data_IF_942814739157
#
_entry.id   IF_942814739157
#
_cell.length_a   1.000
_cell.length_b   1.000
_cell.length_c   1.000
_cell.angle_alpha   90.00
_cell.angle_beta   90.00
_cell.angle_gamma   90.00
#
_symmetry.space_group_name_H-M   'P 1'
#
loop_
_entity.id
_entity.type
_entity.pdbx_description
1 polymer ?
#
# COMPACT_ATOMS: atom_id res chain seq x y z
N UNK A 1 -1.86 18.27 10.51
CA UNK A 1 -0.76 18.08 9.82
C UNK A 1 -0.88 17.38 8.33
N UNK A 2 -0.36 18.50 7.55
CA UNK A 2 -0.41 18.38 6.26
C UNK A 2 -0.59 17.53 5.14
N UNK A 3 -1.47 17.70 4.13
CA UNK A 3 -1.83 16.47 3.13
C UNK A 3 -0.13 16.22 1.88
N UNK A 4 0.63 16.29 2.89
CA UNK A 4 2.14 16.48 2.07
C UNK A 4 3.22 15.94 2.39
N UNK A 5 3.34 15.15 3.73
CA UNK A 5 4.24 14.47 4.18
C UNK A 5 4.32 12.74 3.30
N UNK A 6 3.15 12.18 3.00
CA UNK A 6 2.96 10.88 2.62
C UNK A 6 3.51 10.95 1.56
N UNK A 7 2.92 11.46 -0.09
CA UNK A 7 3.72 11.43 -0.89
C UNK A 7 5.18 11.47 -1.32
N UNK A 8 5.87 12.44 -0.66
CA UNK A 8 7.06 12.45 0.10
C UNK A 8 7.58 11.44 0.08
N UNK A 9 7.32 10.70 1.11
CA UNK A 9 7.77 9.44 1.89
C UNK A 9 7.84 8.02 0.71
N UNK A 10 6.84 8.16 0.43
CA UNK A 10 6.82 7.43 -0.95
C UNK A 10 7.58 7.54 -2.21
N UNK A 11 7.95 8.64 -2.84
CA UNK A 11 8.97 9.26 -3.88
C UNK A 11 10.09 8.61 -2.92
N UNK A 12 10.29 9.09 -1.93
CA UNK A 12 11.86 8.54 -1.41
C UNK A 12 11.88 7.60 -0.87
N UNK A 13 10.67 6.31 -1.40
CA UNK A 13 11.27 4.78 -0.47
C UNK A 13 11.17 4.22 -2.08
N UNK A 14 10.30 4.85 -3.07
CA UNK A 14 10.89 4.08 -4.91
C UNK A 14 12.43 4.59 -5.34
N UNK A 15 12.24 5.67 -4.33
CA UNK A 15 13.76 6.24 -4.88
C UNK A 15 14.99 5.13 -3.74
N UNK A 16 14.74 5.17 -2.89
CA UNK A 16 15.92 4.63 -1.87
C UNK A 16 16.55 3.08 -2.18
N UNK A 17 15.97 2.42 -2.65
CA UNK A 17 16.57 0.94 -2.96
C UNK A 17 16.86 0.31 -1.71
N UNK A 18 15.95 -0.42 -1.21
CA UNK A 18 16.26 -2.13 -0.44
C UNK A 18 16.41 -1.66 1.09
N UNK A 19 15.85 -0.35 1.65
CA UNK A 19 16.38 -0.42 3.28
C UNK A 19 14.79 -0.63 3.95
N UNK A 20 15.06 -1.99 4.74
CA UNK A 20 14.15 -2.29 5.78
C UNK A 20 13.17 -1.46 6.52
N UNK A 21 14.09 -0.43 7.11
CA UNK A 21 13.89 0.62 7.75
C UNK A 21 12.81 1.46 7.40
N UNK A 22 12.75 1.36 6.14
CA UNK A 22 12.28 2.49 5.33
C UNK A 22 10.96 1.63 4.91
N UNK A 23 10.83 0.49 4.89
CA UNK A 23 9.45 -0.29 4.54
C UNK A 23 8.79 -0.10 5.88
N UNK A 24 9.51 -0.35 6.54
CA UNK A 24 8.11 -0.41 7.85
C UNK A 24 8.07 1.10 8.39
N UNK A 25 8.55 2.10 8.38
CA UNK A 25 8.16 3.35 8.33
C UNK A 25 6.61 3.83 7.38
N UNK A 26 6.98 3.10 6.28
CA UNK A 26 6.07 3.26 4.92
C UNK A 26 4.56 2.19 5.61
N UNK A 27 4.82 0.84 5.71
CA UNK A 27 3.97 -0.05 6.40
C UNK A 27 3.18 1.23 7.28
N UNK A 28 3.56 1.71 8.59
CA UNK A 28 3.05 2.57 9.33
C UNK A 28 1.99 3.28 8.83
N UNK A 29 2.99 4.14 8.01
CA UNK A 29 2.19 4.93 7.72
C UNK A 29 0.69 5.06 6.93
N UNK A 30 1.10 4.24 6.04
CA UNK A 30 -0.56 3.34 5.38
C UNK A 30 -1.34 3.18 6.05
N UNK A 31 -1.09 2.33 6.68
CA UNK A 31 -1.73 1.59 8.05
C UNK A 31 -2.61 2.25 8.78
N UNK A 32 -1.99 3.56 9.61
CA UNK A 32 -2.71 4.65 10.20
C UNK A 32 -3.02 5.47 8.70
N UNK A 33 -3.26 6.13 7.91
CA UNK A 33 -4.04 6.35 7.26
C UNK A 33 -5.26 5.47 6.66
N UNK A 34 -5.24 4.28 6.61
CA UNK A 34 -6.28 3.23 7.07
C UNK A 34 -7.32 3.15 7.70
N UNK A 35 -6.77 2.80 8.79
CA UNK A 35 -7.44 3.28 9.95
C UNK A 35 -7.83 4.46 10.65
N UNK A 36 -7.51 5.38 10.01
CA UNK A 36 -8.09 6.88 9.84
C UNK A 36 -9.23 7.11 9.31
N UNK A 37 -9.35 6.43 7.99
CA UNK A 37 -10.10 6.54 7.04
C UNK A 37 -11.50 6.21 7.19
N UNK A 38 -12.61 6.28 6.64
CA UNK A 38 -14.22 5.75 6.76
C UNK A 38 -14.22 4.49 6.43
N UNK A 39 -13.13 3.32 6.48
CA UNK A 39 -13.06 2.09 6.40
C UNK A 39 -12.93 1.45 7.70
N UNK A 40 -13.89 1.26 8.23
CA UNK A 40 -13.25 0.18 9.91
C UNK A 40 -12.24 -1.23 9.41
N UNK A 41 -11.43 -0.94 9.21
CA UNK A 41 -10.47 -1.41 9.53
C UNK A 41 -9.60 -2.10 10.96
N UNK A 42 -9.68 -3.37 10.95
CA UNK A 42 -8.48 -4.09 12.25
C UNK A 42 -7.17 -3.42 11.94
N UNK A 43 -6.06 -2.93 12.74
CA UNK A 43 -5.30 -2.55 13.06
C UNK A 43 -4.31 -3.49 12.12
N UNK A 44 -4.27 -5.32 12.22
CA UNK A 44 -3.68 -6.18 11.39
C UNK A 44 -4.07 -6.32 10.10
N UNK A 45 -5.15 -6.15 10.06
CA UNK A 45 -5.68 -5.97 8.42
C UNK A 45 -5.35 -5.03 7.42
N UNK A 46 -5.29 -3.12 7.99
CA UNK A 46 -4.69 -2.31 7.76
C UNK A 46 -3.19 -2.35 7.42
N UNK A 47 -2.58 -2.96 8.15
CA UNK A 47 -0.77 -3.31 7.81
C UNK A 47 -0.62 -4.17 7.11
N UNK A 48 -1.79 -5.36 6.23
CA UNK A 48 -1.75 -6.15 5.48
C UNK A 48 -1.74 -5.79 4.25
N UNK A 49 -3.07 -4.87 3.81
CA UNK A 49 -3.44 -3.70 3.04
C UNK A 49 -2.31 -3.21 2.69
N UNK A 50 -1.25 -2.58 3.89
CA UNK A 50 -0.38 -1.61 3.65
C UNK A 50 0.88 -2.73 2.47
N UNK A 51 0.68 -4.11 3.15
CA UNK A 51 1.98 -4.62 2.96
C UNK A 51 1.56 -5.20 0.84
N UNK A 52 0.21 -5.23 0.99
CA UNK A 52 0.15 -5.48 -0.53
C UNK A 52 0.06 -4.19 -1.54
N UNK A 53 0.19 -3.09 -0.89
CA UNK A 53 0.55 -1.64 -1.40
C UNK A 53 1.63 -1.79 -2.36
N UNK A 54 2.48 -1.97 -1.06
CA UNK A 54 3.87 -1.57 -1.13
C UNK A 54 4.25 -2.86 -2.66
N UNK A 55 3.80 -3.98 -2.35
CA UNK A 55 4.37 -5.56 -2.80
C UNK A 55 3.84 -4.90 -4.34
N UNK A 56 2.64 -4.41 -4.88
CA UNK A 56 2.51 -4.16 -5.75
C UNK A 56 2.97 -2.83 -6.71
N UNK A 57 3.11 -1.75 -6.02
CA UNK A 57 3.85 -1.23 -6.70
C UNK A 57 5.38 -1.25 -6.91
N UNK A 58 5.93 -2.20 -5.92
CA UNK A 58 7.50 -2.62 -6.26
C UNK A 58 7.46 -3.24 -7.28
N UNK A 59 7.00 -3.77 -7.16
CA UNK A 59 7.33 -5.40 -8.47
C UNK A 59 6.50 -4.72 -10.02
N UNK A 60 5.57 -4.20 -9.80
CA UNK A 60 4.92 -3.39 -11.13
C UNK A 60 4.75 -4.39 -12.00
N UNK A 61 3.73 -5.56 -11.58
CA UNK A 61 3.06 -6.62 -11.98
C UNK A 61 2.56 -7.48 -11.28
N UNK A 62 1.44 -7.85 -11.67
CA UNK A 62 0.39 -8.61 -11.26
C UNK A 62 0.61 -9.37 -10.71
N UNK A 63 0.31 -9.40 -9.28
CA UNK A 63 0.75 -10.57 -7.98
C UNK A 63 -0.10 -11.77 -8.24
N UNK A 64 0.58 -13.14 -8.69
CA UNK A 64 0.16 -14.59 -8.42
C UNK A 64 -0.98 -14.46 -7.35
N UNK A 65 -2.06 -15.24 -6.91
CA UNK A 65 -2.90 -15.58 -6.03
C UNK A 65 -1.78 -16.28 -5.10
N UNK A 66 -0.50 -17.42 -5.29
CA UNK A 66 0.44 -17.93 -4.56
C UNK A 66 1.20 -17.07 -4.15
N UNK A 67 1.36 -15.92 -4.68
CA UNK A 67 2.66 -14.34 -4.16
C UNK A 67 1.57 -13.63 -3.13
N UNK A 68 0.07 -13.27 -3.61
CA UNK A 68 -0.18 -12.87 -2.65
C UNK A 68 -0.69 -13.35 -1.14
N UNK A 69 -0.65 -14.66 -1.31
CA UNK A 69 -1.24 -15.62 -0.28
C UNK A 69 0.27 -15.49 0.90
N UNK A 70 1.70 -15.21 0.03
CA UNK A 70 2.50 -14.77 0.76
C UNK A 70 2.74 -14.02 1.55
N UNK A 71 2.87 -12.54 0.84
CA UNK A 71 2.43 -11.14 1.12
C UNK A 71 1.96 -11.38 2.18
N UNK A 72 0.87 -11.46 2.80
CA UNK A 72 -0.47 -12.00 3.51
C UNK A 72 -0.27 -12.89 4.87
N UNK A 73 0.39 -13.38 4.56
CA UNK A 73 1.43 -14.58 5.68
C UNK A 73 0.53 -15.48 6.08
N UNK A 74 -0.54 -15.79 4.80
CA UNK A 74 -1.43 -16.71 5.17
C UNK A 74 -1.28 -18.16 4.26
N UNK A 75 -1.73 -19.33 4.75
CA UNK A 75 -1.59 -20.37 4.02
C UNK A 75 -2.46 -20.32 2.74
N UNK A 76 -1.81 -20.83 1.90
CA UNK A 76 -2.07 -20.91 0.43
C UNK A 76 -3.65 -21.56 0.21
N UNK A 77 -3.46 -22.83 1.07
CA UNK A 77 -5.11 -23.10 0.64
C UNK A 77 -5.88 -22.54 1.54
N UNK A 78 -5.54 -21.80 2.51
CA UNK A 78 -6.36 -21.23 2.97
C UNK A 78 -6.92 -19.67 2.41
N UNK A 79 -5.93 -18.85 1.78
CA UNK A 79 -5.99 -18.14 0.55
C UNK A 79 -7.05 -18.63 -0.10
N UNK A 80 -6.96 -19.62 -1.01
CA UNK A 80 -8.03 -20.08 -2.38
C UNK A 80 -9.28 -20.29 -1.33
N UNK A 81 -9.38 -20.64 -0.35
CA UNK A 81 -10.55 -21.02 0.35
C UNK A 81 -11.41 -19.63 0.64
N UNK A 82 -10.63 -18.71 0.80
CA UNK A 82 -11.42 -17.55 1.01
C UNK A 82 -10.74 -16.20 0.10
N UNK A 83 -11.04 -16.67 -0.96
CA UNK A 83 -10.04 -15.96 -2.61
C UNK A 83 -10.97 -14.59 -2.02
N UNK A 84 -12.06 -14.61 -2.05
CA UNK A 84 -13.27 -13.37 -2.10
C UNK A 84 -12.62 -12.15 -1.33
N UNK A 85 -12.79 -13.29 0.25
CA UNK A 85 -12.22 -11.69 1.47
C UNK A 85 -10.38 -10.97 0.92
N UNK A 86 -9.45 -12.08 0.52
CA UNK A 86 -8.29 -11.74 -0.01
C UNK A 86 -8.30 -11.08 -0.91
N UNK A 87 -9.26 -11.09 -2.28
CA UNK A 87 -9.21 -10.54 -3.26
C UNK A 87 -9.48 -9.04 -2.84
N UNK A 88 -10.76 -8.95 -1.94
CA UNK A 88 -11.13 -7.59 -0.98
C UNK A 88 -10.12 -6.59 -0.63
N UNK A 89 -9.07 -7.48 0.15
CA UNK A 89 -7.79 -6.37 0.40
C UNK A 89 -6.90 -5.87 -0.52
N UNK A 90 -7.22 -6.96 -1.51
CA UNK A 90 -5.69 -6.20 -2.63
C UNK A 90 -6.69 -5.40 -3.42
N UNK A 91 -7.99 -5.44 -3.87
CA UNK A 91 -8.99 -4.38 -4.30
C UNK A 91 -8.87 -2.89 -3.52
N UNK A 92 -8.04 -3.11 -2.42
CA UNK A 92 -8.11 -1.93 -0.72
C UNK A 92 -7.04 -1.38 -1.24
N UNK A 93 -5.66 -2.12 -1.39
CA UNK A 93 -4.29 -2.55 -1.54
C UNK A 93 -4.21 -1.17 -3.29
N UNK A 94 -4.76 -1.32 -4.11
CA UNK A 94 -5.11 -1.23 -5.46
C UNK A 94 -5.69 0.89 -5.47
N UNK A 95 -6.75 0.44 -4.90
CA UNK A 95 -7.25 1.70 -4.11
C UNK A 95 -6.47 3.18 -3.34
N UNK A 96 -5.60 2.47 -2.51
CA UNK A 96 -4.72 2.97 -1.80
C UNK A 96 -3.02 3.82 -3.14
N UNK A 97 -2.86 2.94 -3.85
CA UNK A 97 -1.91 2.92 -4.59
C UNK A 97 -2.13 4.27 -6.19
N UNK A 98 -3.61 3.80 -6.55
CA UNK A 98 -4.25 4.78 -7.17
C UNK A 98 -4.32 5.96 -6.24
N UNK A 99 -4.84 6.50 -5.26
CA UNK A 99 -5.51 7.60 -4.28
C UNK A 99 -3.80 8.40 -4.18
N UNK A 100 -2.01 7.64 -3.91
CA UNK A 100 -1.11 8.12 -4.38
C UNK A 100 -0.86 8.34 -5.21
N UNK A 101 -1.03 7.95 -6.69
CA UNK A 101 -0.81 8.01 -7.93
C UNK A 101 -1.20 10.05 -8.40
N UNK A 102 -2.53 9.60 -7.81
CA UNK A 102 -3.24 10.78 -7.87
C UNK A 102 -2.61 12.63 -7.07
N UNK A 103 -2.22 12.27 -5.92
CA UNK A 103 -1.71 12.87 -5.05
C UNK A 103 -0.46 13.36 -5.58
N UNK A 104 -0.13 12.27 -5.75
CA UNK A 104 2.31 12.67 -6.13
C UNK A 104 1.98 13.42 -7.30
N UNK A 105 1.16 12.98 -8.60
CA UNK A 105 0.62 14.14 -9.88
C UNK A 105 0.56 15.28 -9.36
N UNK A 106 -0.05 15.09 -8.38
CA UNK A 106 -0.49 17.28 -8.14
C UNK A 106 0.48 17.65 -7.86
N UNK A 107 1.01 16.87 -6.54
CA UNK A 107 2.08 17.87 -6.35
C UNK A 107 3.38 17.77 -7.35
N UNK A 108 3.63 17.45 -8.27
CA UNK A 108 4.05 17.62 -9.10
C UNK A 108 3.82 18.95 -10.42
N UNK A 109 2.99 18.92 -10.55
CA UNK A 109 1.91 19.97 -11.18
C UNK A 109 1.91 21.62 -10.09
N UNK A 110 1.92 21.22 -9.23
CA UNK A 110 2.07 22.48 -7.90
C UNK A 110 3.50 22.85 -8.14
N UNK A 111 4.49 22.19 -8.38
CA UNK A 111 5.92 22.58 -7.87
C UNK A 111 6.14 22.93 -9.50
N UNK A 112 5.47 22.85 -10.63
CA UNK A 112 6.04 22.76 -11.89
C UNK A 112 5.42 24.28 -12.59
N UNK A 113 4.55 24.97 -11.52
CA UNK A 113 3.47 26.09 -11.98
C UNK A 113 4.13 27.48 -11.30
N UNK A 114 5.46 26.98 -11.10
CA UNK A 114 6.44 28.63 -10.53
C UNK A 114 7.54 28.83 -11.18
#
# INVERSE_FOLDING_TARGET
MSDDAFAWIMFAYVSAEDDDASYYKIKAIIGTELLNSAVSLKLDMAHRVADLAITEMVEQRELSKTHRATVLGVARASYYRNVHHYDGLLDMAKMVIVGWEVEAGMKILENSSC
#
